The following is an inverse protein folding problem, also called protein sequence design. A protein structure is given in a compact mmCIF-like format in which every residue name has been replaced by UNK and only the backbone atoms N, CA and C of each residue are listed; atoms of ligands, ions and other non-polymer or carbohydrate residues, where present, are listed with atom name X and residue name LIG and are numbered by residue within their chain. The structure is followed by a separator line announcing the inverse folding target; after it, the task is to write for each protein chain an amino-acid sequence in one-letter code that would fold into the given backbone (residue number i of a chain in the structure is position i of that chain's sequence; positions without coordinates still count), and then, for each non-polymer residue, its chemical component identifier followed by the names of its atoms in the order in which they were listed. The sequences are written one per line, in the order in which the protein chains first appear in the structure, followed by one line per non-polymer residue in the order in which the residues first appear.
data_IF_696563953310
#
_entry.id   IF_696563953310
#
_cell.length_a   1.000
_cell.length_b   1.000
_cell.length_c   1.000
_cell.angle_alpha   90.00
_cell.angle_beta   90.00
_cell.angle_gamma   90.00
#
_symmetry.space_group_name_H-M   'P 1'
#
loop_
_entity.id
_entity.type
_entity.pdbx_description
1 polymer ?
#
# COMPACT_ATOMS: atom_id res chain seq x y z
N UNK A 1 13.18 20.50 22.22
CA UNK A 1 13.96 19.19 22.33
C UNK A 1 13.58 18.05 21.25
N UNK A 2 14.69 17.96 20.57
CA UNK A 2 14.20 17.30 19.00
C UNK A 2 14.43 15.78 19.40
N UNK A 3 13.14 14.85 19.19
CA UNK A 3 13.19 13.53 19.78
C UNK A 3 13.60 12.75 18.27
N UNK A 4 14.70 12.15 18.78
CA UNK A 4 15.40 11.16 17.88
C UNK A 4 13.99 10.14 17.54
N UNK A 5 14.05 10.11 16.02
CA UNK A 5 13.01 8.79 15.15
C UNK A 5 13.91 7.76 15.23
N UNK A 6 13.44 6.96 16.21
CA UNK A 6 13.74 5.80 16.04
C UNK A 6 13.11 5.01 14.94
N UNK A 7 14.57 4.20 14.18
CA UNK A 7 14.56 3.52 13.31
C UNK A 7 13.74 2.37 13.67
N UNK A 8 12.80 2.19 12.65
CA UNK A 8 11.11 1.49 12.66
C UNK A 8 11.85 0.09 12.28
N UNK A 9 11.98 -1.04 13.35
CA UNK A 9 12.78 -2.51 12.74
C UNK A 9 11.11 -3.00 12.03
N UNK A 10 11.35 -3.27 10.75
CA UNK A 10 10.89 -3.69 9.84
C UNK A 10 9.33 -5.13 11.29
N UNK A 11 8.12 -4.56 10.83
CA UNK A 11 7.38 -5.99 11.79
C UNK A 11 7.79 -7.28 11.30
N UNK A 12 8.23 -8.06 12.16
CA UNK A 12 7.68 -9.45 11.61
C UNK A 12 6.56 -9.82 11.30
N UNK A 13 6.86 -10.61 10.17
CA UNK A 13 5.70 -11.26 8.87
C UNK A 13 4.48 -11.82 9.69
N UNK A 14 3.57 -11.31 9.95
CA UNK A 14 2.12 -11.16 10.34
C UNK A 14 1.99 -12.99 9.30
N UNK A 15 1.29 -14.43 9.75
CA UNK A 15 1.21 -15.51 9.56
C UNK A 15 -0.22 -15.16 8.85
N UNK A 16 -0.91 -14.42 8.95
CA UNK A 16 -2.35 -14.09 8.54
C UNK A 16 -2.40 -13.44 6.95
N UNK A 17 -1.63 -12.46 6.36
CA UNK A 17 -1.36 -11.55 5.54
C UNK A 17 -1.92 -12.25 4.18
N UNK A 18 -2.93 -12.30 4.07
CA UNK A 18 -3.83 -12.93 2.30
C UNK A 18 -2.75 -12.08 1.67
N UNK A 19 -2.07 -12.89 0.75
CA UNK A 19 -1.28 -12.16 -0.49
C UNK A 19 -1.98 -10.98 -1.24
N UNK A 20 -1.84 -10.02 -1.72
CA UNK A 20 -2.81 -9.12 -2.18
C UNK A 20 -2.50 -9.28 -3.71
N UNK A 21 -3.60 -9.25 -4.03
CA UNK A 21 -3.25 -9.47 -5.44
C UNK A 21 -2.96 -8.77 -6.52
N UNK A 22 -1.85 -9.52 -7.43
CA UNK A 22 -0.97 -8.89 -8.18
C UNK A 22 -2.29 -7.99 -9.77
N UNK A 23 -1.42 -7.17 -10.40
CA UNK A 23 -2.45 -6.73 -11.78
C UNK A 23 -2.94 -8.04 -12.79
N UNK A 24 -2.26 -9.01 -13.02
CA UNK A 24 -2.88 -10.35 -13.38
C UNK A 24 -4.03 -10.87 -12.59
N UNK A 25 -4.32 -10.42 -11.25
CA UNK A 25 -5.37 -11.41 -10.37
C UNK A 25 -6.63 -10.57 -10.07
N UNK A 26 -6.19 -9.16 -10.49
CA UNK A 26 -7.63 -8.04 -10.01
C UNK A 26 -8.45 -8.06 -11.06
N UNK A 27 -9.57 -8.15 -11.06
CA UNK A 27 -10.51 -7.09 -11.97
C UNK A 27 -10.92 -6.13 -11.72
N UNK A 28 -9.91 -5.44 -12.82
CA UNK A 28 -9.88 -3.54 -12.94
C UNK A 28 -11.37 -3.21 -13.13
N UNK A 29 -12.01 -2.43 -12.44
CA UNK A 29 -13.31 -1.60 -12.64
C UNK A 29 -12.88 -0.51 -13.90
N UNK A 30 -13.14 -0.29 -15.09
CA UNK A 30 -12.95 0.62 -16.16
C UNK A 30 -13.12 2.01 -15.46
N UNK A 31 -12.05 3.57 -15.66
CA UNK A 31 -12.57 4.56 -15.05
C UNK A 31 -12.23 4.37 -13.73
N UNK A 32 -11.61 3.74 -13.11
CA UNK A 32 -10.89 3.55 -11.91
C UNK A 32 -9.53 4.02 -11.56
N UNK A 33 -9.17 4.76 -10.22
CA UNK A 33 -8.13 4.89 -10.12
C UNK A 33 -7.46 3.70 -9.23
N UNK A 34 -6.09 2.89 -9.65
CA UNK A 34 -5.06 2.24 -9.11
C UNK A 34 -3.71 2.74 -8.72
N UNK A 35 -3.34 2.00 -7.37
CA UNK A 35 -1.62 2.01 -7.64
C UNK A 35 -0.86 0.93 -7.76
N UNK A 36 0.41 0.80 -8.24
CA UNK A 36 1.05 -0.18 -8.20
C UNK A 36 2.15 -0.11 -7.95
N UNK A 37 2.78 -1.14 -6.85
CA UNK A 37 4.13 -0.91 -6.58
C UNK A 37 5.13 -2.01 -7.16
N UNK A 38 6.50 -1.79 -7.08
CA UNK A 38 7.35 -2.64 -7.67
C UNK A 38 8.37 -2.29 -7.32
N UNK A 39 9.22 -3.47 -7.42
CA UNK A 39 10.51 -3.50 -6.85
C UNK A 39 10.75 -4.31 -5.52
N UNK A 40 10.20 -4.90 -4.94
CA UNK A 40 9.90 -5.89 -3.86
C UNK A 40 10.99 -6.46 -3.28
N UNK A 41 11.61 -5.99 -2.13
CA UNK A 41 12.61 -6.84 -1.28
C UNK A 41 12.21 -6.94 -0.01
N UNK A 42 12.52 -7.96 1.10
CA UNK A 42 12.60 -7.94 2.20
C UNK A 42 13.16 -7.04 3.38
N UNK A 43 14.57 -6.60 2.65
CA UNK A 43 15.25 -5.89 3.43
C UNK A 43 16.07 -4.80 2.86
N UNK A 44 15.67 -3.18 3.33
CA UNK A 44 16.38 -1.94 2.44
C UNK A 44 17.48 -2.23 1.66
N UNK A 45 18.36 -2.46 2.74
CA UNK A 45 19.84 -2.99 1.97
C UNK A 45 19.92 -4.10 0.94
N UNK A 46 18.82 -4.99 0.60
CA UNK A 46 18.82 -6.02 -0.08
C UNK A 46 19.57 -5.87 -1.78
N UNK A 47 20.25 -6.76 -1.81
CA UNK A 47 21.32 -6.40 -3.49
C UNK A 47 20.39 -7.35 -4.00
N UNK A 48 19.68 -7.06 -5.15
CA UNK A 48 18.97 -7.74 -5.58
C UNK A 48 19.16 -7.51 -7.14
N UNK A 49 19.47 -9.28 -8.04
CA UNK A 49 20.03 -9.39 -9.31
C UNK A 49 19.37 -9.15 -10.05
N UNK A 50 17.76 -8.87 -10.14
CA UNK A 50 17.50 -8.14 -10.92
C UNK A 50 16.61 -6.74 -10.89
N UNK A 51 15.38 -6.94 -10.73
CA UNK A 51 14.28 -5.78 -10.10
C UNK A 51 13.48 -6.47 -9.02
N UNK A 52 14.00 -7.33 -8.47
CA UNK A 52 12.38 -7.91 -7.65
C UNK A 52 11.44 -8.43 -7.62
N UNK A 53 10.73 -8.71 -6.52
CA UNK A 53 8.98 -8.90 -6.55
C UNK A 53 8.48 -8.08 -7.10
N UNK A 54 7.21 -8.48 -8.23
CA UNK A 54 6.01 -7.66 -8.78
C UNK A 54 5.56 -7.17 -7.17
N UNK A 55 4.71 -5.90 -7.32
CA UNK A 55 3.96 -5.77 -5.85
C UNK A 55 2.20 -5.64 -6.08
N UNK A 56 1.45 -5.68 -4.83
CA UNK A 56 0.62 -5.94 -5.33
C UNK A 56 -0.39 -4.40 -6.37
N UNK A 57 -1.35 -4.55 -6.88
CA UNK A 57 -2.18 -3.42 -7.28
C UNK A 57 -3.29 -3.14 -6.35
N UNK A 58 -3.01 -2.24 -5.39
CA UNK A 58 -4.16 -1.47 -4.50
C UNK A 58 -5.27 -0.20 -5.19
N UNK A 59 -6.75 -1.38 -5.29
CA UNK A 59 -7.78 0.41 -5.38
C UNK A 59 -8.50 -0.89 -5.59
N UNK A 60 -10.04 -0.14 -6.29
CA UNK A 60 -10.23 1.21 -6.71
C UNK A 60 -9.20 2.53 -5.78
N UNK A 61 -8.86 3.32 -5.80
CA UNK A 61 -8.71 4.73 -5.36
C UNK A 61 -9.33 5.49 -5.04
N UNK A 62 -9.95 6.36 -4.62
CA UNK A 62 -10.51 7.68 -4.71
C UNK A 62 -9.94 8.57 -4.58
N UNK A 63 -8.69 8.42 -4.31
CA UNK A 63 -7.59 9.95 -4.28
C UNK A 63 -6.04 9.55 -4.21
N UNK A 64 -5.09 10.00 -4.67
CA UNK A 64 -3.20 9.65 -4.07
C UNK A 64 -2.79 10.94 -3.77
N UNK A 65 -2.40 11.03 -3.11
CA UNK A 65 -1.62 12.82 -2.67
C UNK A 65 0.24 11.69 -2.43
N UNK A 66 0.83 12.71 -2.81
CA UNK A 66 2.39 12.63 -2.04
C UNK A 66 2.70 13.79 -1.96
N UNK A 67 3.22 14.25 -0.62
CA UNK A 67 4.10 15.34 0.13
C UNK A 67 5.72 14.89 0.38
N UNK A 68 6.20 16.17 -0.74
CA UNK A 68 7.53 16.45 -0.53
C UNK A 68 8.42 14.80 -0.89
N UNK A 69 7.91 14.39 -1.53
CA UNK A 69 8.60 13.11 -1.94
C UNK A 69 8.33 12.18 -1.23
N UNK A 70 8.08 12.02 0.24
CA UNK A 70 8.52 11.05 1.53
C UNK A 70 6.75 10.38 2.59
N UNK A 71 6.25 11.23 1.97
CA UNK A 71 4.64 10.97 2.44
C UNK A 71 3.53 10.26 1.12
N UNK A 72 3.18 9.12 0.97
CA UNK A 72 2.43 8.34 0.16
C UNK A 72 1.16 8.46 0.93
N UNK A 73 0.32 8.95 0.56
CA UNK A 73 -1.41 8.75 1.11
C UNK A 73 -2.29 8.87 0.40
N UNK A 74 -3.18 8.46 0.44
CA UNK A 74 -4.47 7.94 -0.53
C UNK A 74 -5.71 7.83 0.43
N UNK A 75 -6.82 7.76 -0.10
CA UNK A 75 -8.20 7.36 0.14
C UNK A 75 -9.00 6.63 -0.63
N UNK A 76 -9.85 5.74 0.03
CA UNK A 76 -10.38 4.26 -0.36
C UNK A 76 -11.64 3.76 0.34
N UNK A 77 -12.18 3.28 -0.51
CA UNK A 77 -13.90 2.88 0.16
C UNK A 77 -13.34 1.60 0.99
N UNK A 78 -14.05 1.63 2.00
CA UNK A 78 -14.03 0.38 3.37
C UNK A 78 -14.08 -0.80 2.83
N UNK A 79 -14.41 -1.12 1.60
CA UNK A 79 -14.32 -2.87 1.34
C UNK A 79 -12.64 -2.64 0.81
N UNK A 80 -12.58 -1.73 -0.05
CA UNK A 80 -11.12 -1.67 -0.12
C UNK A 80 -9.67 -1.87 0.73
N UNK A 81 -10.16 -1.09 1.81
CA UNK A 81 -9.69 -0.78 2.69
C UNK A 81 -9.38 -1.97 3.43
N UNK A 82 -10.56 -2.85 3.63
CA UNK A 82 -10.35 -4.63 3.92
C UNK A 82 -9.95 -5.04 3.05
N UNK A 83 -9.98 -5.73 2.15
CA UNK A 83 -9.01 -5.93 1.45
C UNK A 83 -7.84 -6.32 1.24
N UNK A 84 -7.29 -4.94 1.16
CA UNK A 84 -5.81 -4.61 1.02
C UNK A 84 -4.94 -4.35 2.63
N UNK A 85 -6.11 -4.18 3.74
CA UNK A 85 -5.45 -3.33 5.08
C UNK A 85 -5.99 -4.12 6.19
N UNK A 86 -6.28 -4.96 6.38
CA UNK A 86 -7.41 -5.84 6.91
C UNK A 86 -7.13 -5.73 8.44
N UNK A 87 -6.02 -5.81 8.94
CA UNK A 87 -5.61 -5.61 10.44
C UNK A 87 -5.54 -4.15 10.64
N UNK A 88 -5.45 -2.74 10.05
CA UNK A 88 -5.27 -1.69 9.97
C UNK A 88 -7.11 -1.36 9.80
N UNK A 89 -7.81 -1.80 9.61
CA UNK A 89 -9.50 -2.11 9.60
C UNK A 89 -9.66 -2.23 10.63
N UNK A 90 -9.59 -3.87 10.88
CA UNK A 90 -10.10 -4.04 12.55
C UNK A 90 -9.23 -3.37 13.45
N UNK A 91 -8.08 -2.61 13.54
CA UNK A 91 -7.91 -2.06 14.90
C UNK A 91 -8.45 -0.85 14.58
N UNK A 92 -8.51 0.11 13.70
CA UNK A 92 -9.37 1.49 14.00
C UNK A 92 -11.05 1.09 14.46
N UNK A 93 -11.80 0.16 14.12
CA UNK A 93 -12.75 -0.48 14.28
C UNK A 93 -12.70 -0.65 16.26
N UNK A 94 -11.77 -1.64 16.61
CA UNK A 94 -11.41 -1.41 17.98
C UNK A 94 -11.07 -0.52 18.62
N UNK A 95 -10.98 0.46 18.15
CA UNK A 95 -10.25 1.87 18.44
C UNK A 95 -11.39 3.25 18.33
N UNK A 96 -12.57 2.45 18.00
CA UNK A 96 -13.43 3.57 17.68
C UNK A 96 -12.97 4.89 16.70
N UNK A 97 -11.77 4.36 15.91
CA UNK A 97 -11.38 5.82 15.04
C UNK A 97 -12.42 5.91 13.91
N UNK A 98 -13.11 7.33 13.62
CA UNK A 98 -13.71 7.74 12.52
C UNK A 98 -13.90 7.46 11.15
N UNK A 99 -12.75 7.29 11.38
CA UNK A 99 -11.77 7.10 9.70
C UNK A 99 -12.59 5.66 9.24
N UNK A 100 -13.32 4.38 10.61
CA UNK A 100 -13.23 2.83 9.89
C UNK A 100 -14.61 3.18 9.85
N UNK A 101 -15.30 4.38 9.36
CA UNK A 101 -16.43 4.48 9.43
C UNK A 101 -17.19 5.09 8.51
N UNK A 102 -16.01 6.12 7.98
CA UNK A 102 -16.61 7.16 6.77
C UNK A 102 -16.73 6.19 5.52
N UNK A 103 -17.63 6.86 4.56
CA UNK A 103 -17.71 6.57 2.96
C UNK A 103 -16.43 6.06 2.18
N UNK A 104 -15.57 6.91 2.90
CA UNK A 104 -13.87 6.43 2.57
C UNK A 104 -13.32 6.86 3.90
N UNK A 105 -12.05 6.01 3.77
CA UNK A 105 -11.19 5.73 4.78
C UNK A 105 -9.50 6.34 4.12
N UNK A 106 -8.59 7.22 4.68
CA UNK A 106 -7.34 7.95 4.70
C UNK A 106 -7.07 7.00 5.11
N UNK A 107 -5.43 7.11 4.14
CA UNK A 107 -4.77 5.64 4.69
C UNK A 107 -3.15 6.60 4.25
N UNK A 108 -2.05 6.60 5.14
CA UNK A 108 -0.68 6.70 4.82
C UNK A 108 0.00 5.48 4.87
N UNK A 109 0.88 5.44 3.36
CA UNK A 109 1.85 3.94 3.64
C UNK A 109 3.48 4.65 4.82
N UNK A 110 3.87 3.43 5.30
CA UNK A 110 5.36 3.78 5.81
C UNK A 110 6.07 3.66 4.92
N UNK A 111 6.60 4.76 5.31
CA UNK A 111 8.17 4.96 4.31
C UNK A 111 9.30 4.28 5.06
N UNK A 112 9.94 3.92 4.96
CA UNK A 112 11.25 3.23 5.20
C UNK A 112 12.31 3.37 4.26
N UNK A 113 13.45 4.06 4.85
CA UNK A 113 14.64 4.32 3.52
C UNK A 113 14.03 4.37 2.09
N UNK A 114 13.47 5.76 2.26
CA UNK A 114 12.65 6.00 0.47
C UNK A 114 11.62 4.85 -0.08
N UNK A 115 11.77 3.50 0.55
CA UNK A 115 10.85 2.16 0.41
C UNK A 115 9.47 2.21 0.41
N UNK A 116 8.41 2.15 -0.15
CA UNK A 116 7.21 1.73 0.53
C UNK A 116 7.10 0.59 1.30
N UNK A 117 6.49 0.17 3.11
CA UNK A 117 6.30 -0.71 3.12
C UNK A 117 4.88 -1.16 3.05
N UNK A 118 4.52 -2.51 2.32
CA UNK A 118 3.49 -3.36 2.76
C UNK A 118 3.04 -4.86 2.38
N UNK A 119 2.80 -5.24 3.57
CA UNK A 119 2.66 -7.11 3.43
C UNK A 119 3.67 -7.15 4.00
N UNK A 120 4.77 -6.98 4.67
CA UNK A 120 6.35 -7.06 5.38
C UNK A 120 7.35 -6.86 4.32
N UNK A 121 7.13 -6.42 3.16
CA UNK A 121 7.83 -5.99 1.72
C UNK A 121 8.42 -4.50 1.89
N UNK A 122 8.99 -4.41 1.44
CA UNK A 122 9.56 -2.66 0.86
C UNK A 122 9.63 -2.86 -0.51
N UNK A 123 9.22 -1.45 -1.13
CA UNK A 123 9.24 -1.24 -2.39
C UNK A 123 9.72 -0.46 -2.82
N UNK A 124 10.40 -0.16 -4.39
CA UNK A 124 11.65 1.04 -4.50
C UNK A 124 10.49 1.76 -5.60
N UNK A 125 9.60 1.57 -6.54
CA UNK A 125 8.91 2.16 -7.53
C UNK A 125 7.44 2.44 -7.03
N UNK A 126 6.68 3.22 -7.54
CA UNK A 126 5.41 2.64 -7.51
C UNK A 126 4.81 4.01 -8.84
N UNK A 127 3.96 3.24 -8.86
CA UNK A 127 3.19 4.02 -10.39
C UNK A 127 1.28 3.92 -10.11
N UNK A 128 0.67 5.23 -10.21
CA UNK A 128 -0.72 5.35 -10.80
C UNK A 128 -1.09 5.02 -12.08
N UNK A 129 -1.94 4.63 -12.20
CA UNK A 129 -2.98 4.43 -13.34
C UNK A 129 -4.53 4.33 -13.43
N UNK A 130 -5.38 4.79 -14.31
CA UNK A 130 -6.72 4.72 -14.89
C UNK A 130 -6.91 3.52 -15.13
N UNK A 131 -7.62 2.55 -14.94
CA UNK A 131 -7.71 0.81 -15.56
C UNK A 131 -8.69 1.65 -16.64
N UNK A 132 -7.71 1.74 -18.34
CA UNK A 132 -8.63 1.57 -19.49
C UNK A 132 -9.54 0.01 -19.59
N UNK A 133 -10.60 0.29 -20.58
CA UNK A 133 -10.90 -1.24 -21.24
C UNK A 133 -10.00 -1.90 -21.91
N UNK A 134 -8.61 -0.80 -22.00
CA UNK A 134 -7.36 -2.00 -22.66
C UNK A 134 -6.07 -2.03 -21.86
N UNK A 135 -5.94 -2.24 -20.27
CA UNK A 135 -4.92 -1.93 -19.48
C UNK A 135 -4.74 -3.13 -19.24
N UNK A 136 -5.23 -4.41 -19.92
CA UNK A 136 -4.84 -5.58 -19.68
C UNK A 136 -3.94 -6.12 -20.75
N UNK A 137 -2.25 -5.05 -21.50
CA UNK A 137 -1.80 -5.52 -22.23
C UNK A 137 -0.47 -5.12 -21.68
#
# INVERSE_FOLDING_TARGET
MIGTLEHATAPCRSDSARTPPTLAALPLESGKLYLRLYHGRATAGEHMEDWGSDGPVIGPLASIHVTYMSQLQFAAAPDVMERFFPETMAQWRADGVSNAHGPLCDWQFNVIDDLIEYGGMLYGDWSTFLADDQAAR
#
